data_IF_305459294965
#
_entry.id   IF_305459294965
#
_cell.length_a   1.000
_cell.length_b   1.000
_cell.length_c   1.000
_cell.angle_alpha   90.00
_cell.angle_beta   90.00
_cell.angle_gamma   90.00
#
_symmetry.space_group_name_H-M   'P 1'
#
loop_
_entity.id
_entity.type
_entity.pdbx_description
1 polymer ?
#
# COMPACT_ATOMS: atom_id res chain seq x y z
N UNK A 1 4.46 29.14 -1.71
CA UNK A 1 3.79 28.07 -2.38
C UNK A 1 2.57 28.91 -1.48
N UNK A 2 1.69 28.44 -1.79
CA UNK A 2 0.30 28.77 -1.56
C UNK A 2 -0.60 27.67 -0.68
N UNK A 3 -0.81 27.21 0.29
CA UNK A 3 -1.59 26.35 0.94
C UNK A 3 -2.79 26.78 1.74
N UNK A 4 -3.72 26.38 1.11
CA UNK A 4 -5.52 26.40 1.93
C UNK A 4 -5.94 25.56 2.82
N UNK A 5 -6.15 25.15 4.26
CA UNK A 5 -6.51 23.96 4.52
C UNK A 5 -8.05 23.97 4.55
N UNK A 6 -9.24 22.80 4.11
CA UNK A 6 -10.43 22.97 4.54
C UNK A 6 -10.82 22.01 4.83
N UNK A 7 -11.58 21.96 6.34
CA UNK A 7 -11.86 20.49 6.90
C UNK A 7 -13.07 19.99 6.35
N UNK A 8 -13.49 18.97 5.74
CA UNK A 8 -14.32 18.62 5.03
C UNK A 8 -14.96 17.81 6.03
N UNK A 9 -14.59 17.02 7.28
CA UNK A 9 -15.01 16.49 8.45
C UNK A 9 -14.05 16.55 9.67
N UNK A 10 -15.15 15.85 10.50
CA UNK A 10 -14.38 16.09 12.00
C UNK A 10 -12.70 15.55 11.67
N UNK A 11 -12.66 14.70 10.89
CA UNK A 11 -11.06 14.15 10.70
C UNK A 11 -10.47 14.10 9.43
N UNK A 12 -11.64 14.54 8.33
CA UNK A 12 -10.86 14.79 7.06
C UNK A 12 -10.80 16.18 7.20
N UNK A 13 -9.62 16.62 6.26
CA UNK A 13 -8.56 17.45 5.84
C UNK A 13 -8.62 17.42 4.40
N UNK A 14 -8.67 18.93 3.62
CA UNK A 14 -8.49 18.49 2.44
C UNK A 14 -7.70 19.60 1.96
N UNK A 15 -6.28 19.83 1.82
CA UNK A 15 -5.35 20.93 1.21
C UNK A 15 -5.20 20.88 -0.20
N UNK A 16 -5.86 22.36 -0.75
CA UNK A 16 -5.68 23.10 -1.90
C UNK A 16 -3.89 23.56 -1.64
N UNK A 17 -3.15 22.90 -2.78
CA UNK A 17 -1.62 23.37 -2.85
C UNK A 17 -1.57 23.89 -4.14
N UNK A 18 -0.96 25.61 -4.06
CA UNK A 18 -0.16 26.15 -5.27
C UNK A 18 1.10 25.80 -5.32
N UNK A 19 1.57 25.60 -6.26
CA UNK A 19 3.26 25.57 -6.42
C UNK A 19 3.41 26.41 -7.72
N UNK A 20 4.53 27.25 -7.59
CA UNK A 20 4.60 28.42 -7.97
C UNK A 20 5.97 27.67 -8.95
N UNK A 21 5.88 28.40 -10.36
CA UNK A 21 6.42 27.69 -11.60
C UNK A 21 8.42 27.49 -11.41
N UNK A 22 8.75 28.13 -9.90
CA UNK A 22 10.27 28.17 -9.91
C UNK A 22 10.57 26.63 -9.28
N UNK A 23 9.73 26.27 -8.60
CA UNK A 23 9.70 25.35 -7.56
C UNK A 23 9.52 23.57 -8.46
N UNK A 24 8.41 24.28 -9.67
CA UNK A 24 8.37 22.97 -10.57
C UNK A 24 9.05 22.76 -11.43
N UNK A 25 10.17 24.08 -12.00
CA UNK A 25 11.38 24.00 -12.68
C UNK A 25 12.80 22.98 -11.59
N UNK A 26 12.75 23.85 -10.32
CA UNK A 26 13.75 22.61 -9.34
C UNK A 26 13.31 21.02 -9.80
N UNK A 27 12.17 20.91 -9.30
CA UNK A 27 11.45 19.78 -9.68
C UNK A 27 11.59 18.85 -10.41
N UNK A 28 11.66 19.76 -12.13
CA UNK A 28 12.44 18.85 -13.31
C UNK A 28 13.58 18.51 -13.39
N UNK A 29 14.31 19.43 -12.64
CA UNK A 29 15.99 19.41 -12.03
C UNK A 29 16.45 17.87 -11.68
N UNK A 30 15.47 18.06 -10.55
CA UNK A 30 15.76 16.70 -9.58
C UNK A 30 15.59 15.57 -10.58
N UNK A 31 14.14 15.23 -11.15
CA UNK A 31 13.55 14.33 -12.13
C UNK A 31 14.86 13.68 -12.69
N UNK A 32 15.68 14.86 -13.95
CA UNK A 32 16.13 14.40 -14.62
C UNK A 32 17.67 13.71 -14.06
N UNK A 33 17.94 14.51 -13.20
CA UNK A 33 19.11 13.83 -12.04
C UNK A 33 18.81 12.70 -11.25
N UNK A 34 17.57 12.22 -11.24
CA UNK A 34 17.56 11.19 -10.86
C UNK A 34 16.86 9.68 -11.67
N UNK A 35 16.75 10.02 -12.42
CA UNK A 35 17.01 9.29 -14.07
C UNK A 35 17.90 8.51 -14.41
N UNK A 36 18.60 10.36 -14.42
CA UNK A 36 20.19 9.84 -14.88
C UNK A 36 21.13 9.30 -14.43
N UNK A 37 20.48 8.82 -12.91
CA UNK A 37 21.89 8.36 -12.03
C UNK A 37 20.96 6.67 -11.75
N UNK A 38 19.67 6.67 -11.87
CA UNK A 38 19.23 5.27 -12.27
C UNK A 38 19.66 4.26 -13.46
N UNK A 39 19.52 4.85 -14.63
CA UNK A 39 19.63 4.22 -16.04
C UNK A 39 20.72 4.42 -16.15
N UNK A 40 21.57 3.38 -17.23
CA UNK A 40 23.10 3.43 -18.38
C UNK A 40 22.64 3.90 -19.22
N UNK A 41 22.87 5.27 -19.98
CA UNK A 41 22.83 5.56 -20.86
C UNK A 41 24.04 5.19 -21.95
N UNK A 42 23.46 4.97 -22.89
CA UNK A 42 24.64 4.84 -24.07
C UNK A 42 25.45 6.27 -24.08
N UNK A 43 26.85 6.21 -24.63
CA UNK A 43 27.70 7.43 -24.98
C UNK A 43 28.06 8.17 -23.63
N UNK A 44 27.51 7.65 -22.27
CA UNK A 44 27.11 9.00 -21.05
C UNK A 44 27.65 8.01 -19.40
N UNK A 45 28.48 9.06 -19.25
CA UNK A 45 28.75 8.64 -17.69
C UNK A 45 27.28 8.40 -16.84
N UNK A 46 27.16 7.80 -16.06
CA UNK A 46 26.13 8.16 -15.21
C UNK A 46 25.64 9.24 -14.27
N UNK A 47 24.67 9.52 -14.18
CA UNK A 47 24.41 11.25 -13.72
C UNK A 47 24.78 12.18 -14.58
N UNK A 48 25.53 12.26 -15.62
CA UNK A 48 25.96 13.16 -16.47
C UNK A 48 25.15 13.44 -17.91
N UNK A 49 24.40 12.41 -17.96
CA UNK A 49 23.55 12.65 -19.55
C UNK A 49 22.61 13.98 -19.00
N UNK A 50 22.48 14.41 -20.55
CA UNK A 50 21.87 16.11 -20.84
C UNK A 50 20.57 15.73 -20.69
N UNK A 51 19.20 16.54 -20.12
CA UNK A 51 17.65 16.40 -20.42
C UNK A 51 17.39 15.92 -21.42
N UNK A 52 17.74 16.71 -22.62
CA UNK A 52 17.50 16.63 -24.31
C UNK A 52 18.07 14.81 -24.65
N UNK A 53 18.62 14.49 -24.23
CA UNK A 53 19.08 12.65 -24.24
C UNK A 53 18.05 11.76 -23.37
N UNK A 54 17.64 12.23 -22.17
CA UNK A 54 16.96 11.34 -21.30
C UNK A 54 16.01 11.52 -21.99
N UNK A 55 15.12 12.87 -22.21
CA UNK A 55 13.86 13.20 -22.89
C UNK A 55 13.72 12.26 -23.96
N UNK A 56 14.64 12.35 -24.93
CA UNK A 56 14.94 11.13 -26.09
C UNK A 56 14.67 10.10 -25.87
N UNK A 57 15.34 9.01 -24.75
CA UNK A 57 15.54 7.73 -24.79
C UNK A 57 13.93 7.02 -23.95
N UNK A 58 13.29 8.38 -22.97
CA UNK A 58 12.67 7.85 -22.38
C UNK A 58 10.99 8.44 -22.37
N UNK A 59 11.14 9.54 -23.22
CA UNK A 59 9.93 10.36 -23.45
C UNK A 59 9.92 11.38 -22.64
N UNK A 60 9.17 12.79 -22.60
CA UNK A 60 8.85 13.56 -22.36
C UNK A 60 8.02 13.52 -21.18
N UNK A 61 7.13 12.80 -21.70
CA UNK A 61 5.85 12.07 -20.34
C UNK A 61 6.10 11.39 -18.85
N UNK A 62 7.66 10.56 -19.32
CA UNK A 62 8.46 10.12 -17.83
C UNK A 62 9.08 11.31 -17.45
N UNK A 63 9.50 11.66 -17.98
CA UNK A 63 10.10 12.76 -17.22
C UNK A 63 9.33 13.57 -16.47
N UNK A 64 8.61 14.00 -16.90
CA UNK A 64 6.92 14.97 -16.36
C UNK A 64 6.58 14.05 -15.09
N UNK A 65 6.15 13.37 -15.27
CA UNK A 65 5.95 11.86 -14.38
C UNK A 65 6.52 12.23 -12.87
N UNK A 66 8.03 11.72 -12.96
CA UNK A 66 8.89 11.57 -12.26
C UNK A 66 8.87 12.95 -11.51
N UNK A 67 9.14 14.12 -12.23
CA UNK A 67 9.17 15.15 -11.86
C UNK A 67 7.77 15.86 -11.12
N UNK A 68 6.63 15.37 -11.31
CA UNK A 68 5.27 15.77 -10.73
C UNK A 68 5.67 15.14 -9.05
N UNK A 69 5.81 13.60 -9.06
CA UNK A 69 6.03 12.59 -8.12
C UNK A 69 7.16 13.76 -7.00
N UNK A 70 8.14 13.65 -7.50
CA UNK A 70 9.05 15.13 -6.73
C UNK A 70 8.58 16.31 -6.47
N UNK A 71 7.78 16.69 -6.97
CA UNK A 71 7.45 18.34 -6.41
C UNK A 71 5.78 17.98 -5.23
N UNK A 72 5.13 17.09 -5.99
CA UNK A 72 3.72 16.72 -5.34
C UNK A 72 4.52 16.18 -3.89
N UNK A 73 5.33 15.31 -3.79
CA UNK A 73 5.64 15.15 -2.37
C UNK A 73 6.36 15.87 -1.91
N UNK A 74 7.49 16.84 -2.12
CA UNK A 74 8.01 17.57 -1.22
C UNK A 74 7.23 18.81 -1.22
N UNK A 75 6.09 19.15 -1.92
CA UNK A 75 5.32 20.65 -1.56
C UNK A 75 4.42 19.78 -0.56
N UNK A 76 3.77 18.78 -0.59
CA UNK A 76 2.78 17.93 0.59
C UNK A 76 3.32 18.08 2.19
N UNK A 77 4.98 17.80 2.27
CA UNK A 77 5.66 17.54 3.36
C UNK A 77 5.87 19.16 3.77
N UNK A 78 6.01 19.93 3.44
CA UNK A 78 6.22 21.26 3.03
C UNK A 78 4.49 21.53 3.87
N UNK A 79 3.56 21.58 2.76
CA UNK A 79 2.23 21.87 3.50
C UNK A 79 1.80 20.95 4.70
N UNK A 80 2.05 20.40 5.15
CA UNK A 80 1.56 19.29 6.52
C UNK A 80 2.46 20.26 7.53
N UNK A 81 3.92 20.28 7.23
CA UNK A 81 4.88 21.06 8.34
C UNK A 81 4.44 22.14 8.72
N UNK A 82 3.87 22.99 7.82
CA UNK A 82 3.90 24.89 7.78
C UNK A 82 2.49 24.52 8.48
N UNK A 83 1.36 23.73 7.83
CA UNK A 83 0.04 23.68 8.91
C UNK A 83 -0.11 22.44 10.36
N UNK A 84 1.19 22.13 10.77
CA UNK A 84 1.10 21.44 11.38
C UNK A 84 0.12 20.54 11.73
N UNK A 85 -0.12 19.59 10.83
CA UNK A 85 -0.87 18.60 10.97
C UNK A 85 -0.31 17.26 11.10
N UNK A 86 -0.80 16.46 11.11
CA UNK A 86 -0.42 14.96 11.30
C UNK A 86 -1.43 14.20 10.55
N UNK A 87 -0.54 13.24 9.20
CA UNK A 87 -1.50 12.72 8.35
C UNK A 87 -1.49 11.45 9.21
N UNK A 88 -2.69 10.62 9.51
CA UNK A 88 -3.17 9.17 9.71
C UNK A 88 -2.70 8.35 8.69
N UNK A 89 -3.66 8.69 7.51
CA UNK A 89 -3.53 8.17 6.32
C UNK A 89 -2.48 8.49 4.97
N UNK A 90 -2.40 7.73 4.42
CA UNK A 90 -1.18 8.56 3.03
C UNK A 90 -2.67 9.30 2.22
N UNK A 91 -2.43 10.36 1.84
CA UNK A 91 -2.86 11.50 1.13
C UNK A 91 -3.20 11.27 -0.12
N UNK A 92 -4.44 10.96 -0.78
CA UNK A 92 -4.89 10.84 -1.85
C UNK A 92 -5.14 12.44 -2.27
N UNK A 93 -4.26 12.36 -3.57
CA UNK A 93 -4.34 13.63 -4.25
C UNK A 93 -4.60 13.86 -5.55
N UNK A 94 -4.86 14.02 -5.90
CA UNK A 94 -5.75 14.94 -7.41
C UNK A 94 -5.05 16.27 -7.94
N UNK A 95 -4.56 15.71 -9.08
CA UNK A 95 -3.93 17.30 -9.76
C UNK A 95 -5.29 17.99 -10.45
N UNK A 96 -4.58 18.85 -10.44
CA UNK A 96 -5.45 19.88 -11.41
C UNK A 96 -4.86 20.28 -12.37
N UNK A 97 -3.72 20.86 -11.97
CA UNK A 97 -2.67 21.51 -13.26
C UNK A 97 -1.43 21.10 -13.07
N UNK A 98 -0.49 21.08 -13.82
CA UNK A 98 1.12 20.47 -13.80
C UNK A 98 2.11 20.96 -14.82
N UNK A 99 2.69 22.34 -14.96
CA UNK A 99 2.96 23.26 -16.07
C UNK A 99 4.83 23.44 -15.49
N UNK A 100 5.40 23.34 -16.24
CA UNK A 100 6.94 23.93 -15.63
C UNK A 100 6.95 25.60 -16.03
N UNK A 101 6.05 26.19 -17.05
CA UNK A 101 5.40 27.97 -17.06
C UNK A 101 4.81 28.07 -16.27
N UNK A 102 3.33 27.40 -15.62
CA UNK A 102 2.66 27.81 -14.75
C UNK A 102 2.50 27.47 -13.53
N UNK A 103 3.47 27.07 -13.18
CA UNK A 103 3.49 25.95 -11.79
C UNK A 103 2.60 24.76 -11.77
N UNK A 104 2.43 24.04 -10.18
CA UNK A 104 1.38 23.23 -10.37
C UNK A 104 0.50 23.78 -9.34
N UNK A 105 -0.84 23.07 -9.04
CA UNK A 105 -1.96 22.92 -8.75
C UNK A 105 -2.71 21.85 -8.43
N UNK A 106 -2.35 21.79 -7.30
CA UNK A 106 -2.94 20.24 -6.87
C UNK A 106 -3.95 19.80 -4.90
N UNK A 107 -4.80 19.14 -5.08
CA UNK A 107 -5.67 18.95 -4.16
C UNK A 107 -5.14 17.59 -3.11
N UNK A 108 -4.75 17.61 -1.70
CA UNK A 108 -4.27 16.46 -1.33
C UNK A 108 -5.60 16.16 -0.01
N UNK A 109 -5.90 14.90 0.03
CA UNK A 109 -7.35 14.68 1.19
C UNK A 109 -6.61 13.47 2.04
N UNK A 110 -6.72 13.79 3.61
CA UNK A 110 -6.19 12.80 4.07
C UNK A 110 -7.14 13.02 5.59
N UNK A 111 -6.48 11.96 6.13
CA UNK A 111 -7.38 11.96 7.45
C UNK A 111 -6.41 12.28 8.72
N UNK A 112 -6.88 13.29 9.22
CA UNK A 112 -5.75 13.73 10.64
C UNK A 112 -5.98 13.14 11.71
N UNK A 113 -4.65 13.16 12.54
CA UNK A 113 -5.31 12.98 13.53
C UNK A 113 -5.59 13.67 14.68
N UNK A 114 -6.61 12.60 15.62
CA UNK A 114 -7.73 13.69 16.18
C UNK A 114 -7.12 14.06 17.36
N UNK A 115 -7.86 15.29 18.07
CA UNK A 115 -7.30 16.09 19.56
C UNK A 115 -8.44 15.53 20.29
N UNK A 116 -7.46 14.63 21.19
CA UNK A 116 -8.27 13.87 22.27
C UNK A 116 -8.58 14.88 23.63
N UNK A 117 -9.79 15.41 23.93
CA UNK A 117 -10.10 16.32 25.21
C UNK A 117 -10.31 14.99 26.42
N UNK A 118 -9.29 14.50 27.03
CA UNK A 118 -9.99 14.23 28.63
C UNK A 118 -11.25 15.19 29.24
N UNK A 119 -12.09 13.57 28.85
CA UNK A 119 -12.87 14.25 30.27
C UNK A 119 -12.52 13.56 31.58
N UNK A 120 -13.24 13.71 32.94
CA UNK A 120 -13.06 13.27 34.27
C UNK A 120 -12.59 12.02 34.47
N UNK A 121 -11.36 11.68 34.22
CA UNK A 121 -10.32 10.16 34.57
C UNK A 121 -9.80 9.44 35.92
N UNK A 122 -10.13 10.60 37.06
CA UNK A 122 -10.25 10.73 37.94
C UNK A 122 -11.33 10.14 38.89
N UNK A 123 -11.09 9.10 40.04
CA UNK A 123 -12.76 8.98 40.88
C UNK A 123 -13.45 7.70 39.86
N UNK A 124 -12.95 7.52 38.67
CA UNK A 124 -14.02 6.20 38.10
C UNK A 124 -13.90 5.18 38.73
N UNK A 125 -14.85 4.06 39.06
CA UNK A 125 -15.40 2.80 39.92
C UNK A 125 -15.49 1.91 38.39
N UNK A 126 -14.69 1.03 38.53
CA UNK A 126 -15.07 -0.33 37.27
C UNK A 126 -15.21 -1.04 38.36
N UNK A 127 -16.59 -1.76 37.78
CA UNK A 127 -16.95 -3.34 38.46
C UNK A 127 -16.13 -4.49 37.75
N UNK A 128 -15.49 -4.60 38.46
CA UNK A 128 -14.52 -6.05 38.18
C UNK A 128 -15.61 -7.36 38.15
N UNK A 129 -15.27 -7.91 36.84
CA UNK A 129 -16.19 -9.29 36.79
C UNK A 129 -14.91 -10.14 36.55
N UNK A 130 -15.00 -11.12 37.08
CA UNK A 130 -14.10 -12.31 37.18
C UNK A 130 -14.58 -13.23 36.14
N UNK A 131 -13.80 -13.39 34.96
CA UNK A 131 -14.55 -14.29 33.79
C UNK A 131 -14.42 -15.82 34.52
N UNK A 132 -15.55 -16.25 34.20
CA UNK A 132 -16.01 -17.89 34.55
C UNK A 132 -15.40 -18.74 33.09
N UNK A 133 -14.84 -19.20 33.25
CA UNK A 133 -14.40 -20.31 32.42
C UNK A 133 -15.02 -21.57 32.17
N UNK A 134 -15.62 -21.89 31.52
CA UNK A 134 -16.28 -22.97 31.21
C UNK A 134 -15.23 -24.32 31.11
N UNK A 135 -15.75 -25.43 31.33
CA UNK A 135 -15.07 -26.32 31.11
C UNK A 135 -15.06 -27.14 29.08
N UNK A 136 -16.12 -26.51 28.36
CA UNK A 136 -16.45 -26.42 27.27
C UNK A 136 -14.95 -25.55 26.54
N UNK A 137 -14.64 -24.38 27.24
CA UNK A 137 -13.96 -23.45 26.43
C UNK A 137 -12.28 -23.93 26.55
N UNK A 138 -12.25 -24.94 27.79
CA UNK A 138 -10.82 -25.32 28.18
C UNK A 138 -10.48 -26.69 27.39
N UNK A 139 -11.62 -27.74 26.88
CA UNK A 139 -11.91 -28.82 25.91
C UNK A 139 -11.53 -28.33 25.10
N UNK A 140 -11.84 -26.84 24.69
CA UNK A 140 -12.06 -26.15 22.86
C UNK A 140 -10.03 -26.14 22.78
N UNK A 141 -9.70 -25.63 23.57
CA UNK A 141 -8.03 -25.24 23.86
C UNK A 141 -7.38 -26.63 24.31
N UNK A 142 -7.68 -27.57 24.66
CA UNK A 142 -6.83 -28.54 24.69
C UNK A 142 -6.74 -29.45 22.84
N UNK A 143 -8.24 -29.56 22.19
CA UNK A 143 -8.50 -29.68 20.70
C UNK A 143 -7.58 -28.98 20.25
N UNK A 144 -7.41 -27.88 20.31
CA UNK A 144 -6.63 -26.81 19.33
C UNK A 144 -5.31 -27.31 19.37
N UNK A 145 -4.70 -27.17 20.89
CA UNK A 145 -3.38 -27.72 21.09
C UNK A 145 -3.08 -28.90 20.79
N UNK A 146 -3.44 -30.12 20.14
CA UNK A 146 -3.66 -31.16 19.73
C UNK A 146 -3.38 -31.20 18.26
N UNK A 147 -4.59 -30.79 18.07
CA UNK A 147 -4.39 -29.98 16.46
C UNK A 147 -3.15 -29.42 15.72
N UNK A 148 -2.77 -28.74 16.75
CA UNK A 148 -1.30 -28.18 16.28
C UNK A 148 -0.30 -29.07 16.29
N UNK A 149 0.22 -30.04 17.12
CA UNK A 149 0.75 -30.94 17.76
C UNK A 149 0.77 -32.24 16.79
N UNK A 150 -0.39 -32.86 15.56
CA UNK A 150 -0.93 -33.58 15.04
C UNK A 150 0.31 -33.95 14.16
N UNK A 151 0.38 -35.30 14.07
CA UNK A 151 1.29 -35.93 13.08
C UNK A 151 0.57 -36.41 12.19
N UNK A 152 0.90 -36.54 10.70
CA UNK A 152 0.18 -37.19 9.57
C UNK A 152 1.15 -38.48 9.92
N UNK A 153 0.06 -39.35 9.74
CA UNK A 153 0.38 -40.49 9.74
C UNK A 153 -0.08 -41.27 7.97
N UNK A 154 0.41 -42.04 7.59
CA UNK A 154 0.07 -42.54 6.58
C UNK A 154 -1.28 -44.14 6.48
N UNK A 155 -2.51 -43.89 6.38
CA UNK A 155 -3.45 -44.95 6.59
C UNK A 155 -2.79 -45.73 6.15
N UNK A 156 -3.49 -47.28 6.37
CA UNK A 156 -3.64 -48.33 6.04
C UNK A 156 -4.20 -48.58 4.47
N UNK A 157 -3.52 -49.56 3.86
CA UNK A 157 -3.98 -49.39 2.09
C UNK A 157 -5.50 -50.04 2.59
N UNK A 158 -6.45 -49.62 1.60
CA UNK A 158 -7.93 -49.65 1.76
C UNK A 158 -8.67 -49.18 2.71
N UNK A 159 -8.16 -48.24 3.17
CA UNK A 159 -9.01 -47.27 4.48
C UNK A 159 -9.86 -46.67 3.61
N UNK A 160 -11.30 -46.39 4.32
CA UNK A 160 -11.96 -45.57 3.59
C UNK A 160 -12.15 -44.07 4.15
N UNK A 161 -12.03 -42.95 3.47
CA UNK A 161 -11.60 -41.78 3.94
C UNK A 161 -12.49 -41.37 4.77
N UNK A 162 -12.98 -40.82 6.29
CA UNK A 162 -13.90 -40.05 6.77
C UNK A 162 -13.47 -38.78 7.21
N UNK A 163 -14.93 -38.11 7.76
CA UNK A 163 -14.21 -36.84 7.35
C UNK A 163 -13.51 -36.14 8.67
N UNK A 164 -12.57 -35.33 8.33
CA UNK A 164 -11.55 -34.99 8.99
C UNK A 164 -9.93 -35.55 8.46
N UNK A 165 -10.12 -36.68 8.12
CA UNK A 165 -8.81 -36.92 7.09
C UNK A 165 -8.48 -36.34 5.73
N UNK A 166 -7.10 -36.58 5.39
CA UNK A 166 -5.94 -35.74 4.86
C UNK A 166 -6.24 -36.34 3.41
N UNK A 167 -6.90 -36.48 2.13
CA UNK A 167 -6.57 -37.11 1.17
C UNK A 167 -5.42 -36.25 0.13
N UNK A 168 -4.56 -37.21 -0.19
CA UNK A 168 -3.45 -36.60 -1.11
C UNK A 168 -3.99 -37.36 -2.61
N UNK A 169 -3.95 -36.34 -3.22
CA UNK A 169 -4.27 -36.83 -4.73
C UNK A 169 -3.66 -36.19 -5.76
N UNK A 170 -3.17 -36.71 -6.73
CA UNK A 170 -2.75 -36.15 -7.74
C UNK A 170 -3.26 -36.15 -9.34
N UNK A 171 -3.43 -35.29 -9.87
CA UNK A 171 -4.45 -35.13 -11.00
C UNK A 171 -3.91 -34.25 -12.16
N UNK A 172 -3.95 -34.98 -13.40
CA UNK A 172 -3.51 -34.20 -14.61
C UNK A 172 -4.59 -33.74 -15.06
N UNK A 173 -5.00 -32.04 -15.14
CA UNK A 173 -5.53 -31.47 -16.20
C UNK A 173 -5.15 -31.11 -17.25
N UNK A 174 -5.95 -30.99 -18.50
CA UNK A 174 -5.66 -30.67 -19.75
C UNK A 174 -6.11 -29.34 -19.84
N UNK A 175 -5.44 -28.65 -20.83
CA UNK A 175 -6.25 -27.28 -20.86
C UNK A 175 -7.23 -27.05 -22.16
N UNK A 176 -7.20 -28.31 -22.93
CA UNK A 176 -8.14 -28.00 -24.12
C UNK A 176 -8.98 -29.20 -24.31
N UNK A 177 -9.09 -30.14 -23.01
CA UNK A 177 -10.22 -31.56 -23.16
C UNK A 177 -10.46 -31.68 -21.81
N UNK A 178 -11.60 -32.35 -21.83
CA UNK A 178 -11.88 -32.60 -20.76
C UNK A 178 -10.99 -34.25 -20.20
N UNK A 179 -10.22 -34.26 -18.76
CA UNK A 179 -9.96 -35.12 -18.61
C UNK A 179 -10.22 -36.75 -19.59
N UNK A 180 -9.57 -37.62 -19.80
CA UNK A 180 -9.40 -38.81 -20.24
C UNK A 180 -10.56 -39.47 -19.39
N UNK A 181 -11.73 -40.17 -20.23
CA UNK A 181 -12.68 -40.84 -19.05
C UNK A 181 -11.96 -42.10 -18.70
N UNK A 182 -12.29 -42.78 -17.75
CA UNK A 182 -11.42 -44.27 -17.06
C UNK A 182 -11.90 -45.18 -18.07
N UNK A 183 -12.66 -45.09 -19.00
CA UNK A 183 -12.80 -45.87 -19.97
C UNK A 183 -11.62 -45.98 -21.21
N UNK A 184 -11.18 -44.96 -21.45
CA UNK A 184 -9.83 -44.94 -22.13
C UNK A 184 -8.62 -45.64 -21.84
N UNK A 185 -8.60 -45.91 -20.51
CA UNK A 185 -7.42 -46.78 -19.87
C UNK A 185 -7.84 -48.38 -19.87
N UNK A 186 -8.02 -48.72 -21.19
CA UNK A 186 -7.47 -49.83 -22.10
C UNK A 186 -6.96 -50.15 -22.84
N UNK A 187 -5.85 -50.70 -22.51
CA UNK A 187 -4.74 -51.11 -23.24
C UNK A 187 -3.47 -51.34 -21.78
#
# INVERSE_FOLDING_TARGET
>A
MNVKAEALDQHKVQLTIDVPAEVVVKGFKQAVAHIANQVKIPGFRKGKAPRRIIEMHFGKEAVAGEAQDIVINQALNDAIMQEKLIAVTTPEVKQERFSETEGAAFTATFVKQPKVKLGEYKGLSAKHVKPEISDDQVMAQIRQAAEQNARMEKAEEGTVLKKGDIAVIDFKGCLLYTSPSPRDRSV
#
